data_IF_332192941013
#
_entry.id   IF_332192941013
#
_cell.length_a   1.000
_cell.length_b   1.000
_cell.length_c   1.000
_cell.angle_alpha   90.00
_cell.angle_beta   90.00
_cell.angle_gamma   90.00
#
_symmetry.space_group_name_H-M   'P 1'
#
loop_
_entity.id
_entity.type
_entity.pdbx_description
1 polymer ?
#
# COMPACT_ATOMS: atom_id res chain seq x y z
N UNK A 1 6.04 21.57 14.95
CA UNK A 1 5.27 21.19 13.45
C UNK A 1 6.56 21.13 12.88
N UNK A 2 7.43 20.76 13.25
CA UNK A 2 8.75 20.67 12.16
C UNK A 2 9.10 18.78 11.86
N UNK A 3 8.67 18.92 11.04
CA UNK A 3 9.26 17.31 10.46
C UNK A 3 10.17 17.60 9.60
N UNK A 4 11.46 17.10 9.82
CA UNK A 4 12.69 16.83 8.79
C UNK A 4 11.82 16.78 7.65
N UNK A 5 11.38 17.67 6.17
CA UNK A 5 11.52 17.36 4.68
C UNK A 5 12.65 16.96 4.22
N UNK A 6 13.47 17.04 5.15
CA UNK A 6 15.15 16.96 4.61
C UNK A 6 15.62 15.48 4.03
N UNK A 7 14.63 14.17 4.65
CA UNK A 7 15.72 13.67 4.80
C UNK A 7 14.27 11.97 4.51
N UNK A 8 13.24 12.03 3.68
CA UNK A 8 12.58 10.91 3.33
C UNK A 8 12.26 11.63 2.04
N UNK A 9 13.12 10.74 1.10
CA UNK A 9 12.71 10.99 -0.29
C UNK A 9 12.12 10.15 -1.07
N UNK A 10 11.24 10.87 -1.41
CA UNK A 10 9.52 10.62 -2.06
C UNK A 10 10.35 10.20 -3.15
N UNK A 11 10.61 9.31 -3.71
CA UNK A 11 10.68 8.53 -5.30
C UNK A 11 9.60 9.28 -6.12
N UNK A 12 9.00 9.07 -6.30
CA UNK A 12 8.10 9.65 -7.19
C UNK A 12 8.32 11.25 -7.86
N UNK A 13 8.54 11.90 -6.46
CA UNK A 13 8.88 12.60 -6.42
C UNK A 13 10.10 13.09 -7.53
N UNK A 14 11.46 12.15 -6.82
CA UNK A 14 12.73 12.52 -7.69
C UNK A 14 12.75 12.22 -8.68
N UNK A 15 11.72 11.29 -9.61
CA UNK A 15 11.94 10.89 -10.64
C UNK A 15 11.39 11.91 -11.30
N UNK A 16 9.79 12.63 -10.91
CA UNK A 16 9.60 13.77 -11.66
C UNK A 16 11.07 15.03 -11.75
N UNK A 17 11.17 15.42 -10.40
CA UNK A 17 12.79 16.18 -10.43
C UNK A 17 13.23 15.64 -11.61
N UNK A 18 14.14 14.56 -11.98
CA UNK A 18 15.08 14.32 -13.17
C UNK A 18 14.44 14.11 -13.97
N UNK A 19 13.02 13.78 -14.04
CA UNK A 19 12.43 14.07 -15.60
C UNK A 19 12.01 15.46 -16.07
N UNK A 20 12.07 16.13 -15.40
CA UNK A 20 11.85 17.62 -15.98
C UNK A 20 13.07 18.56 -16.08
N UNK A 21 14.02 17.68 -15.41
CA UNK A 21 15.30 18.74 -15.41
C UNK A 21 16.21 18.16 -16.72
N UNK A 22 16.28 17.12 -17.23
CA UNK A 22 16.28 16.34 -18.54
C UNK A 22 15.26 17.02 -19.05
N UNK A 23 14.26 16.97 -19.24
CA UNK A 23 13.92 17.75 -20.48
C UNK A 23 14.19 19.51 -20.85
N UNK A 24 14.54 20.18 -19.49
CA UNK A 24 15.01 21.56 -19.76
C UNK A 24 16.40 21.62 -20.53
N UNK A 25 17.09 20.14 -19.68
CA UNK A 25 18.54 20.40 -20.40
C UNK A 25 18.80 20.31 -21.65
N UNK A 26 17.58 18.99 -22.11
CA UNK A 26 17.59 19.04 -23.54
C UNK A 26 17.21 19.82 -24.43
N UNK A 27 15.85 20.61 -24.07
CA UNK A 27 15.77 21.31 -24.71
C UNK A 27 16.81 22.86 -25.04
N UNK A 28 17.17 22.99 -23.77
CA UNK A 28 18.22 23.99 -24.58
C UNK A 28 19.33 23.89 -25.14
N UNK A 29 19.88 22.47 -25.20
CA UNK A 29 21.09 22.04 -26.01
C UNK A 29 20.48 21.96 -27.53
N UNK A 30 19.26 21.38 -27.69
CA UNK A 30 18.81 21.11 -28.87
C UNK A 30 18.22 22.28 -30.10
N UNK A 31 18.34 23.53 -29.33
CA UNK A 31 18.07 24.77 -30.05
C UNK A 31 18.91 24.87 -31.25
N UNK A 32 20.21 24.51 -31.02
CA UNK A 32 20.43 24.93 -32.22
C UNK A 32 20.81 23.90 -33.68
N UNK A 33 19.72 22.95 -33.62
CA UNK A 33 19.33 22.15 -34.33
C UNK A 33 17.60 22.05 -34.90
N UNK A 34 17.11 22.80 -34.00
CA UNK A 34 15.57 22.84 -33.86
C UNK A 34 15.04 22.01 -33.00
N UNK A 35 15.31 20.88 -32.21
CA UNK A 35 14.72 20.04 -32.11
C UNK A 35 14.19 20.28 -30.40
N UNK A 36 13.45 19.78 -30.00
CA UNK A 36 12.69 19.20 -29.05
C UNK A 36 13.03 18.28 -27.96
N UNK A 37 12.68 17.87 -26.70
CA UNK A 37 12.88 16.98 -25.87
C UNK A 37 11.57 15.70 -26.35
N UNK A 38 10.40 16.56 -26.55
CA UNK A 38 9.24 15.66 -27.14
C UNK A 38 9.83 14.86 -28.18
N UNK A 39 10.69 15.61 -29.76
CA UNK A 39 11.00 15.18 -30.68
C UNK A 39 12.32 13.89 -30.47
N UNK A 40 13.21 14.42 -29.64
CA UNK A 40 14.66 13.70 -29.70
C UNK A 40 14.07 11.64 -29.86
N UNK A 41 13.58 11.57 -28.57
CA UNK A 41 13.65 9.90 -28.10
C UNK A 41 12.75 9.37 -29.51
N UNK A 42 11.54 10.29 -30.74
CA UNK A 42 11.23 9.36 -31.78
C UNK A 42 12.25 9.76 -32.93
N UNK A 43 13.04 10.62 -32.64
CA UNK A 43 14.01 10.37 -33.97
C UNK A 43 15.16 9.57 -33.75
N UNK A 44 15.32 9.32 -32.34
CA UNK A 44 15.88 8.48 -31.69
C UNK A 44 16.04 6.82 -32.30
N UNK A 45 14.61 6.50 -31.82
CA UNK A 45 14.31 5.19 -32.31
C UNK A 45 14.31 5.08 -33.87
N UNK A 46 13.64 6.06 -34.35
CA UNK A 46 13.94 6.03 -36.07
C UNK A 46 15.07 5.89 -36.80
N UNK A 47 16.16 6.54 -36.69
CA UNK A 47 17.45 6.49 -36.57
C UNK A 47 18.14 5.50 -36.57
N UNK A 48 18.04 4.38 -35.22
CA UNK A 48 18.24 3.33 -34.40
C UNK A 48 17.71 1.90 -35.00
N UNK A 49 16.19 2.07 -35.73
CA UNK A 49 15.23 1.18 -36.11
C UNK A 49 14.41 1.83 -37.70
N UNK A 50 15.88 1.89 -39.12
CA UNK A 50 14.97 2.64 -39.69
C UNK A 50 13.93 1.37 -40.63
N UNK A 51 13.02 1.76 -40.77
CA UNK A 51 11.92 1.40 -41.41
C UNK A 51 10.59 1.01 -40.37
N UNK A 52 10.95 1.70 -39.00
CA UNK A 52 9.86 1.22 -37.73
C UNK A 52 8.52 2.08 -38.25
N UNK A 53 7.53 1.42 -37.96
CA UNK A 53 6.11 2.08 -38.24
C UNK A 53 5.81 3.12 -36.84
N UNK A 54 5.08 3.47 -37.32
CA UNK A 54 3.91 4.63 -35.79
C UNK A 54 3.70 3.71 -34.77
N UNK A 55 3.45 2.92 -35.68
CA UNK A 55 2.30 1.56 -34.25
C UNK A 55 3.76 1.00 -33.58
N UNK A 56 4.98 0.83 -34.14
CA UNK A 56 5.70 0.31 -33.00
C UNK A 56 6.45 1.14 -32.27
N UNK A 57 6.30 2.30 -32.95
CA UNK A 57 6.98 4.04 -32.27
C UNK A 57 6.03 4.49 -30.91
N UNK A 58 4.92 3.51 -31.46
CA UNK A 58 4.05 4.14 -30.03
C UNK A 58 3.81 3.11 -28.73
N UNK A 59 4.21 1.63 -29.26
CA UNK A 59 4.38 0.62 -28.15
C UNK A 59 5.73 0.62 -27.78
N UNK A 60 6.63 0.78 -28.62
CA UNK A 60 7.89 0.92 -27.70
C UNK A 60 8.44 1.55 -26.75
N UNK A 61 7.74 3.01 -27.04
CA UNK A 61 8.46 4.23 -26.57
C UNK A 61 6.77 4.70 -25.25
N UNK A 62 5.74 3.47 -25.35
CA UNK A 62 4.81 3.89 -24.24
C UNK A 62 4.15 5.15 -24.71
N UNK A 63 3.82 5.78 -26.00
CA UNK A 63 3.18 6.91 -26.36
C UNK A 63 1.75 6.65 -26.64
N UNK A 64 0.96 7.51 -26.68
CA UNK A 64 -0.45 7.58 -27.21
C UNK A 64 -0.43 7.55 -28.70
N UNK A 65 -1.08 7.20 -29.43
CA UNK A 65 -1.06 7.48 -30.95
C UNK A 65 -1.03 9.10 -31.63
N UNK A 66 -1.97 9.70 -30.98
CA UNK A 66 -1.96 11.14 -31.66
C UNK A 66 -0.58 11.78 -31.11
N UNK A 67 -0.24 11.43 -29.94
CA UNK A 67 1.59 12.12 -29.69
C UNK A 67 2.30 11.79 -31.34
N UNK A 68 2.15 10.68 -31.04
CA UNK A 68 3.28 9.94 -32.15
C UNK A 68 3.15 10.87 -33.41
N UNK A 69 2.16 10.43 -34.24
CA UNK A 69 1.63 11.23 -35.24
C UNK A 69 1.69 12.59 -35.07
N UNK A 70 1.57 13.36 -34.26
CA UNK A 70 2.26 14.84 -34.01
C UNK A 70 3.91 14.83 -33.98
N UNK A 71 4.16 14.37 -33.89
CA UNK A 71 5.62 14.67 -33.83
C UNK A 71 6.51 13.82 -34.97
N UNK A 72 5.82 12.72 -35.33
CA UNK A 72 6.28 12.10 -37.10
C UNK A 72 6.30 13.49 -37.93
N UNK A 73 4.76 14.22 -37.82
CA UNK A 73 4.31 15.27 -38.78
C UNK A 73 5.80 16.34 -38.68
N UNK A 74 6.00 16.67 -37.27
CA UNK A 74 6.87 17.67 -37.26
C UNK A 74 8.46 17.34 -37.41
N UNK A 75 8.41 16.46 -37.30
CA UNK A 75 10.44 15.39 -37.99
C UNK A 75 9.71 15.36 -39.23
N UNK A 76 8.99 15.07 -40.18
CA UNK A 76 9.01 14.93 -41.17
C UNK A 76 9.13 16.36 -42.38
N UNK A 77 7.87 17.37 -41.42
CA UNK A 77 8.15 19.15 -41.81
C UNK A 77 9.92 19.96 -41.63
N UNK A 78 9.99 19.38 -40.45
CA UNK A 78 11.55 19.53 -40.65
C UNK A 78 12.56 19.03 -41.56
N UNK A 79 12.34 17.91 -42.17
CA UNK A 79 13.16 17.46 -42.97
C UNK A 79 13.79 16.15 -42.25
N UNK A 80 13.93 15.96 -41.18
CA UNK A 80 14.80 14.93 -40.60
C UNK A 80 14.68 13.56 -41.02
N UNK A 81 13.06 13.19 -41.29
CA UNK A 81 12.54 12.33 -41.44
C UNK A 81 11.92 12.33 -43.06
N UNK A 82 11.70 10.71 -43.36
CA UNK A 82 10.60 10.43 -44.62
C UNK A 82 9.69 9.57 -44.32
N UNK A 83 8.53 9.63 -44.56
CA UNK A 83 7.55 8.79 -44.78
C UNK A 83 7.61 7.93 -45.74
N UNK A 84 7.14 6.97 -45.72
CA UNK A 84 7.07 5.54 -47.34
C UNK A 84 6.11 4.58 -46.91
N UNK A 85 5.75 4.02 -47.92
CA UNK A 85 4.22 2.72 -47.80
C UNK A 85 5.50 1.97 -47.26
N UNK A 86 5.07 0.94 -46.59
CA UNK A 86 5.34 -0.55 -46.81
C UNK A 86 5.38 -1.07 -47.74
N UNK A 87 6.61 -1.86 -47.55
CA UNK A 87 6.98 -2.75 -49.28
C UNK A 87 5.61 -3.95 -48.61
N UNK A 88 5.43 -4.52 -47.13
CA UNK A 88 5.28 -5.92 -46.71
C UNK A 88 4.06 -5.62 -46.54
N UNK A 89 3.01 -4.31 -45.92
CA UNK A 89 2.04 -4.22 -45.65
C UNK A 89 1.69 -2.31 -46.19
N UNK A 90 0.54 -2.71 -47.12
CA UNK A 90 0.24 -1.63 -48.00
C UNK A 90 -0.62 -0.52 -46.63
N UNK A 91 -0.70 -1.07 -45.83
CA UNK A 91 -1.84 -0.32 -44.58
C UNK A 91 -1.20 0.49 -43.70
N UNK A 92 0.45 -0.11 -43.65
CA UNK A 92 1.41 0.74 -42.68
C UNK A 92 2.51 1.74 -43.30
N UNK A 93 2.64 2.49 -42.67
CA UNK A 93 3.81 3.28 -43.47
C UNK A 93 5.07 2.75 -42.58
N UNK A 94 6.08 3.42 -43.13
CA UNK A 94 7.61 2.85 -42.94
C UNK A 94 8.55 4.19 -42.54
N UNK A 95 9.18 4.29 -41.43
CA UNK A 95 9.96 5.88 -41.22
C UNK A 95 11.08 5.68 -41.53
N UNK A 96 11.98 7.04 -42.01
CA UNK A 96 13.66 6.89 -42.57
C UNK A 96 14.09 7.83 -42.05
N UNK A 97 15.21 7.74 -41.78
CA UNK A 97 15.88 9.06 -41.41
C UNK A 97 16.71 9.72 -42.77
N UNK A 98 16.62 11.05 -42.95
CA UNK A 98 16.82 11.64 -44.33
C UNK A 98 18.48 11.89 -43.79
N UNK A 99 19.41 12.34 -45.20
CA UNK A 99 20.54 12.91 -44.71
C UNK A 99 21.34 14.54 -44.16
N UNK A 100 20.08 14.92 -43.85
CA UNK A 100 20.04 16.01 -42.49
C UNK A 100 20.14 15.21 -41.36
N UNK A 101 19.00 14.39 -41.19
CA UNK A 101 19.16 13.55 -39.68
C UNK A 101 20.13 12.92 -39.41
N UNK A 102 20.90 12.39 -40.46
CA UNK A 102 22.69 11.89 -40.27
C UNK A 102 23.33 12.70 -39.68
N UNK A 103 23.78 13.89 -40.73
CA UNK A 103 24.47 14.47 -40.21
C UNK A 103 24.23 15.18 -38.57
N UNK A 104 23.24 15.34 -38.08
CA UNK A 104 22.75 16.42 -36.62
C UNK A 104 23.52 14.97 -36.01
N UNK A 105 23.01 13.70 -35.70
CA UNK A 105 23.03 12.72 -35.01
C UNK A 105 24.17 12.83 -34.25
N UNK A 106 25.42 12.60 -34.74
CA UNK A 106 26.64 12.43 -34.19
C UNK A 106 26.76 13.64 -32.79
N UNK A 107 26.08 14.84 -33.03
CA UNK A 107 25.71 16.07 -31.80
C UNK A 107 24.87 15.17 -31.01
N UNK A 108 23.44 14.64 -31.27
CA UNK A 108 22.76 14.21 -30.67
C UNK A 108 22.86 13.25 -29.77
N UNK A 109 24.16 12.42 -30.10
CA UNK A 109 24.88 11.36 -29.45
C UNK A 109 25.62 11.84 -28.06
N UNK A 110 26.35 12.81 -28.66
CA UNK A 110 27.29 13.54 -27.67
C UNK A 110 26.41 14.38 -26.87
N UNK A 111 25.17 15.01 -26.96
CA UNK A 111 24.41 15.80 -26.13
C UNK A 111 23.93 14.84 -25.15
N UNK A 112 23.68 13.52 -25.68
CA UNK A 112 22.92 12.73 -24.41
C UNK A 112 24.44 11.99 -23.53
N UNK A 113 25.38 12.00 -24.29
CA UNK A 113 26.56 11.50 -23.72
C UNK A 113 26.92 12.36 -22.62
N UNK A 114 27.23 13.46 -22.80
CA UNK A 114 27.35 14.74 -22.02
C UNK A 114 26.10 14.56 -20.62
N UNK A 115 25.35 14.79 -20.90
CA UNK A 115 24.09 14.70 -19.64
C UNK A 115 24.18 13.07 -18.66
N UNK A 116 24.11 11.88 -19.65
CA UNK A 116 24.14 10.96 -18.49
C UNK A 116 25.69 11.21 -17.67
N UNK A 117 26.88 11.54 -18.51
CA UNK A 117 28.06 11.81 -17.60
C UNK A 117 27.72 12.60 -16.38
N UNK A 118 26.70 14.45 -16.50
CA UNK A 118 26.35 14.95 -15.47
C UNK A 118 25.79 13.92 -14.31
N UNK A 119 24.56 13.61 -14.71
CA UNK A 119 23.55 12.41 -13.92
C UNK A 119 24.17 11.32 -13.03
N UNK A 120 25.30 11.26 -13.92
CA UNK A 120 25.66 9.60 -13.14
C UNK A 120 26.89 9.71 -12.48
N UNK A 121 27.36 10.93 -12.70
CA UNK A 121 29.16 11.73 -12.33
C UNK A 121 29.32 10.64 -10.92
N UNK A 122 28.16 10.96 -9.75
CA UNK A 122 28.55 10.58 -8.46
C UNK A 122 28.01 9.32 -7.97
N UNK A 123 27.63 8.29 -9.02
CA UNK A 123 27.31 7.16 -8.69
C UNK A 123 28.12 5.77 -9.56
N UNK A 124 28.76 5.05 -8.22
CA UNK A 124 29.28 3.87 -9.01
C UNK A 124 28.73 3.37 -10.09
N UNK A 125 30.05 2.67 -11.22
CA UNK A 125 29.67 1.97 -11.88
C UNK A 125 28.28 0.68 -11.94
N UNK A 126 29.26 -0.14 -11.10
CA UNK A 126 28.17 -1.08 -10.20
C UNK A 126 26.80 -0.82 -9.43
N UNK A 127 26.69 -0.03 -9.32
CA UNK A 127 25.00 0.50 -8.95
C UNK A 127 24.35 1.07 -9.94
N UNK A 128 25.12 1.99 -11.16
CA UNK A 128 24.34 2.14 -11.94
C UNK A 128 24.04 0.85 -12.98
N UNK A 129 25.02 0.01 -13.11
CA UNK A 129 24.23 -1.06 -13.99
C UNK A 129 23.08 -2.22 -13.08
N UNK A 130 23.41 -2.26 -11.96
CA UNK A 130 22.07 -2.41 -11.09
C UNK A 130 20.69 -1.72 -11.50
N UNK A 131 20.86 0.28 -11.00
CA UNK A 131 19.92 0.72 -11.12
C UNK A 131 19.50 0.11 -12.20
N UNK A 132 20.24 0.33 -13.58
CA UNK A 132 19.31 -0.22 -15.04
C UNK A 132 18.42 -1.06 -15.29
N UNK A 133 18.86 -2.31 -14.46
CA UNK A 133 18.28 -3.85 -14.14
C UNK A 133 16.74 -3.09 -13.54
N UNK A 134 16.68 -2.80 -12.09
CA UNK A 134 15.70 -1.79 -11.60
C UNK A 134 14.40 -1.22 -12.75
N UNK A 135 14.99 0.16 -12.84
CA UNK A 135 14.53 1.14 -13.52
C UNK A 135 13.54 0.33 -14.95
N UNK A 136 14.12 -0.90 -15.83
CA UNK A 136 13.89 -0.91 -17.37
C UNK A 136 12.98 -2.12 -16.15
N UNK A 137 12.51 -2.93 -15.24
CA UNK A 137 11.90 -3.90 -14.96
C UNK A 137 10.58 -3.42 -14.62
N UNK A 138 10.92 -1.63 -13.72
CA UNK A 138 9.33 -1.04 -13.48
C UNK A 138 9.04 -0.35 -14.48
N UNK A 139 9.61 0.18 -15.40
CA UNK A 139 8.92 0.33 -16.64
C UNK A 139 8.36 -0.19 -17.62
N UNK A 140 8.70 -1.81 -17.22
CA UNK A 140 8.12 -2.92 -17.81
C UNK A 140 6.89 -2.92 -17.46
N UNK A 141 6.66 -3.28 -15.74
CA UNK A 141 5.59 -3.57 -15.43
C UNK A 141 4.24 -2.13 -15.08
N UNK A 142 5.26 -0.62 -15.59
CA UNK A 142 4.19 0.36 -15.99
C UNK A 142 3.28 0.24 -17.07
N UNK A 143 3.99 -0.27 -17.73
CA UNK A 143 3.00 -0.46 -19.21
C UNK A 143 2.16 -1.55 -19.15
N UNK A 144 2.14 -2.58 -18.26
CA UNK A 144 1.46 -3.97 -18.18
C UNK A 144 0.42 -3.24 -17.04
N UNK A 145 0.20 -1.96 -16.74
CA UNK A 145 -0.67 -1.66 -15.30
C UNK A 145 -2.24 -2.07 -15.77
N UNK A 146 -3.01 -1.95 -17.28
CA UNK A 146 -3.61 -2.12 -17.51
C UNK A 146 -4.45 -3.89 -17.62
N UNK A 147 -3.48 -4.11 -17.08
CA UNK A 147 -3.74 -6.04 -16.52
C UNK A 147 -3.83 -6.18 -15.22
N UNK A 148 -3.45 -5.21 -14.60
CA UNK A 148 -3.20 -5.43 -12.95
C UNK A 148 -4.93 -5.77 -12.35
N UNK A 149 -4.91 -6.70 -11.27
CA UNK A 149 -6.45 -7.09 -10.69
C UNK A 149 -6.13 -5.51 -9.55
N UNK A 150 -6.61 -4.65 -9.71
CA UNK A 150 -7.29 -3.10 -9.28
C UNK A 150 -7.93 -3.77 -7.87
N UNK A 151 -8.27 -5.14 -7.68
CA UNK A 151 -9.31 -5.38 -6.79
C UNK A 151 -8.53 -6.26 -6.02
N UNK A 152 -7.06 -6.65 -5.64
CA UNK A 152 -6.84 -7.38 -5.14
C UNK A 152 -6.29 -7.00 -3.57
N UNK A 153 -6.62 -7.35 -2.71
CA UNK A 153 -5.94 -6.85 -1.75
C UNK A 153 -3.99 -7.36 -1.29
N UNK A 154 -3.84 -6.19 -0.63
CA UNK A 154 -2.37 -6.31 -0.52
C UNK A 154 -1.88 -5.99 1.34
N UNK A 155 -1.18 -6.86 1.75
CA UNK A 155 -0.73 -6.92 3.00
C UNK A 155 0.61 -6.37 3.56
N UNK A 156 0.89 -6.09 4.76
CA UNK A 156 2.32 -5.06 4.88
C UNK A 156 2.74 -5.72 5.61
N UNK A 157 2.47 -6.50 6.05
CA UNK A 157 3.00 -7.75 7.15
C UNK A 157 2.63 -9.05 7.09
N UNK A 158 3.21 -9.79 6.99
CA UNK A 158 3.41 -11.43 7.38
C UNK A 158 4.58 -12.11 8.09
N UNK A 159 3.21 -12.05 9.57
CA UNK A 159 4.07 -13.20 10.20
C UNK A 159 3.59 -14.39 9.89
N UNK A 160 4.87 -15.40 9.46
CA UNK A 160 4.48 -16.46 8.63
C UNK A 160 3.80 -17.44 10.32
N UNK A 161 4.39 -17.37 11.31
CA UNK A 161 3.80 -18.49 12.59
C UNK A 161 3.75 -17.62 13.72
N UNK A 162 2.89 -17.81 14.45
CA UNK A 162 1.98 -17.39 15.33
C UNK A 162 1.36 -18.55 16.85
N UNK A 163 1.79 -18.41 17.86
CA UNK A 163 1.04 -19.65 18.58
C UNK A 163 0.10 -18.42 19.83
N UNK A 164 -0.14 -17.16 19.71
CA UNK A 164 -0.42 -16.57 20.77
C UNK A 164 -1.75 -15.88 19.69
N UNK A 165 -1.94 -15.84 18.33
CA UNK A 165 -3.11 -14.80 18.05
C UNK A 165 -4.73 -15.60 18.46
N UNK A 166 -4.23 -17.00 17.53
CA UNK A 166 -5.58 -17.75 18.74
C UNK A 166 -5.35 -18.40 19.40
N UNK A 167 -6.25 -18.94 20.93
CA UNK A 167 -6.21 -19.85 21.70
C UNK A 167 -6.08 -21.49 21.48
N UNK A 168 -4.96 -22.04 21.05
CA UNK A 168 -4.86 -23.57 20.27
C UNK A 168 -4.71 -23.89 19.32
N UNK A 169 -4.14 -22.79 18.72
CA UNK A 169 -4.22 -22.83 17.00
C UNK A 169 -2.85 -22.42 17.04
N UNK A 170 -2.89 -22.71 16.13
CA UNK A 170 -0.98 -22.32 15.08
C UNK A 170 -1.62 -21.82 14.36
N UNK A 171 -1.09 -20.33 13.95
CA UNK A 171 -2.40 -19.45 13.34
C UNK A 171 -0.43 -18.32 12.26
N UNK A 172 -0.84 -18.30 11.02
CA UNK A 172 -0.22 -16.97 10.45
C UNK A 172 -0.57 -15.67 10.79
N UNK A 173 -0.39 -14.64 10.41
CA UNK A 173 -0.60 -13.57 10.96
C UNK A 173 -0.50 -12.43 9.34
N UNK A 174 -1.34 -11.98 9.12
CA UNK A 174 -1.18 -10.75 7.98
C UNK A 174 -2.22 -9.56 8.32
N UNK A 175 -1.11 -7.98 8.04
CA UNK A 175 -1.87 -7.14 8.45
C UNK A 175 -1.97 -6.11 7.12
N UNK A 176 -3.40 -5.96 7.16
CA UNK A 176 -3.82 -4.72 5.88
C UNK A 176 -3.60 -3.65 6.27
N UNK A 177 -2.71 -2.32 5.24
CA UNK A 177 -2.30 -1.17 5.23
C UNK A 177 -3.50 -0.28 5.24
N UNK A 178 -3.28 0.91 6.08
CA UNK A 178 -4.27 2.20 5.75
C UNK A 178 -5.24 1.28 7.25
N UNK A 179 -5.21 2.96 8.28
CA UNK A 179 -6.50 2.98 9.31
C UNK A 179 -7.39 4.17 9.17
N UNK A 180 -9.01 4.56 9.62
CA UNK A 180 -9.49 5.16 9.62
C UNK A 180 -9.23 6.11 11.01
N UNK A 181 -8.06 5.37 12.11
CA UNK A 181 -7.99 6.37 13.13
C UNK A 181 -6.69 6.60 13.42
N UNK A 182 -6.43 7.49 14.25
CA UNK A 182 -4.94 7.89 14.44
C UNK A 182 -4.99 8.01 16.27
N UNK A 183 -4.97 7.41 16.82
CA UNK A 183 -4.86 6.74 18.02
C UNK A 183 -3.32 7.50 18.28
N UNK A 184 -3.33 8.15 19.26
CA UNK A 184 -2.04 8.98 19.63
C UNK A 184 -1.01 8.14 20.40
N UNK A 185 -1.34 7.04 20.68
CA UNK A 185 -0.52 5.54 21.00
C UNK A 185 -0.46 4.44 20.31
N UNK A 186 -1.07 4.79 19.10
CA UNK A 186 -1.17 3.55 18.54
C UNK A 186 0.56 3.07 17.79
N UNK A 187 1.05 2.11 18.32
CA UNK A 187 2.57 1.87 17.56
C UNK A 187 2.98 1.58 16.28
N UNK A 188 1.98 1.05 15.72
CA UNK A 188 1.97 0.14 14.09
C UNK A 188 1.57 1.81 13.33
N UNK A 189 2.41 2.24 13.37
CA UNK A 189 2.48 3.91 12.91
C UNK A 189 2.41 3.27 10.97
N UNK A 190 3.22 2.58 10.96
CA UNK A 190 3.77 2.16 9.33
C UNK A 190 2.60 1.88 8.62
N UNK A 191 1.60 0.99 9.29
CA UNK A 191 0.15 0.32 8.66
C UNK A 191 -1.08 1.36 8.44
N UNK A 192 -0.73 2.96 9.65
CA UNK A 192 -1.57 4.20 9.54
C UNK A 192 -1.00 5.06 8.53
N UNK A 193 0.02 5.40 8.16
CA UNK A 193 1.03 6.52 7.15
C UNK A 193 1.95 5.38 6.49
N UNK A 194 0.86 4.55 5.08
CA UNK A 194 1.97 3.69 4.28
C UNK A 194 2.73 5.02 3.52
N UNK A 195 3.99 4.46 3.25
CA UNK A 195 4.57 5.43 2.46
C UNK A 195 4.84 4.36 1.41
N UNK A 196 5.03 4.97 -0.06
CA UNK A 196 5.30 4.90 -1.46
C UNK A 196 5.38 3.18 -1.87
N UNK A 197 7.08 3.54 -0.99
CA UNK A 197 8.01 1.99 -0.84
C UNK A 197 7.79 1.13 0.18
N UNK A 198 6.73 1.27 0.79
CA UNK A 198 5.92 0.17 1.98
C UNK A 198 6.28 -1.56 1.26
N UNK A 199 6.94 -1.92 1.83
CA UNK A 199 7.06 -3.62 1.23
C UNK A 199 5.30 -4.25 1.46
N UNK A 200 4.99 -4.38 0.76
CA UNK A 200 3.78 -5.13 0.83
C UNK A 200 3.53 -6.72 0.00
N UNK A 201 3.11 -7.72 0.13
CA UNK A 201 2.71 -8.98 -0.02
C UNK A 201 1.37 -8.72 -0.93
N UNK A 202 1.26 -9.40 -1.94
CA UNK A 202 -0.14 -9.66 -2.97
C UNK A 202 -0.73 -10.80 -2.06
N UNK A 203 -1.92 -10.88 -3.10
CA UNK A 203 -2.66 -11.88 -2.10
C UNK A 203 -2.39 -13.42 -2.35
N UNK A 204 -1.92 -13.41 -3.34
CA UNK A 204 -1.39 -14.58 -3.93
C UNK A 204 -0.47 -15.32 -3.32
N UNK A 205 0.79 -14.34 -2.70
CA UNK A 205 2.13 -14.79 -2.02
C UNK A 205 1.55 -15.06 -0.71
N UNK A 206 0.45 -14.79 -0.30
CA UNK A 206 -0.11 -15.00 1.13
C UNK A 206 -1.15 -16.37 0.82
N UNK A 207 -1.67 -16.37 -0.36
CA UNK A 207 -2.24 -18.08 -0.68
C UNK A 207 -1.71 -18.54 -0.79
N UNK A 208 -0.52 -18.22 -1.93
CA UNK A 208 0.55 -19.83 -2.19
C UNK A 208 1.24 -20.07 -0.29
N UNK A 209 1.64 -19.36 0.36
CA UNK A 209 2.21 -19.43 1.20
C UNK A 209 1.40 -20.78 2.29
N UNK A 210 -0.49 -19.70 2.92
CA UNK A 210 -1.09 -20.83 3.53
C UNK A 210 -1.34 -22.07 3.06
N UNK A 211 -1.19 -22.49 1.58
CA UNK A 211 -1.54 -23.56 1.23
C UNK A 211 -0.68 -24.29 1.01
N UNK A 212 0.71 -23.56 0.64
CA UNK A 212 2.22 -24.92 1.21
C UNK A 212 1.95 -25.28 2.63
N UNK A 213 1.72 -25.04 3.69
CA UNK A 213 1.25 -25.11 4.83
C UNK A 213 0.27 -25.36 5.69
N UNK A 214 -0.97 -26.02 4.97
CA UNK A 214 -2.18 -26.62 5.08
C UNK A 214 -1.76 -27.58 6.42
N UNK A 215 -1.12 -28.47 6.34
CA UNK A 215 -0.53 -29.88 7.33
C UNK A 215 0.07 -28.93 8.67
N UNK A 216 0.09 -27.57 9.01
CA UNK A 216 1.05 -26.64 10.19
C UNK A 216 -0.06 -25.51 10.63
N UNK A 217 -0.64 -25.30 9.58
CA UNK A 217 -1.17 -24.08 10.08
C UNK A 217 -3.19 -24.12 10.36
N UNK A 218 -3.59 -23.95 11.40
CA UNK A 218 -4.80 -24.16 11.84
C UNK A 218 -5.44 -22.77 11.25
N UNK A 219 -5.28 -21.39 11.47
CA UNK A 219 -5.66 -20.62 11.46
C UNK A 219 -4.46 -19.39 10.49
N UNK A 220 -5.48 -18.14 10.17
CA UNK A 220 -4.71 -17.40 9.79
C UNK A 220 -5.52 -16.11 10.56
N UNK A 221 -5.00 -15.27 11.02
CA UNK A 221 -5.21 -13.73 11.88
C UNK A 221 -4.96 -12.71 10.52
N UNK A 222 -6.39 -11.67 10.64
CA UNK A 222 -6.44 -10.69 9.63
C UNK A 222 -6.46 -9.44 10.67
N UNK A 223 -5.62 -8.62 10.72
CA UNK A 223 -5.21 -7.25 11.36
C UNK A 223 -4.61 -6.35 10.55
N UNK A 224 -3.93 -5.17 10.96
CA UNK A 224 -3.52 -4.31 10.16
C UNK A 224 -4.01 -2.70 10.87
N UNK A 225 -4.21 -1.60 10.50
CA UNK A 225 -4.59 -0.69 10.81
C UNK A 225 -6.53 -1.02 10.47
N UNK A 226 -6.89 -1.19 9.86
CA UNK A 226 -8.51 -1.18 9.81
C UNK A 226 -8.68 -1.99 8.39
N UNK A 227 -8.89 -3.48 8.82
CA UNK A 227 -9.06 -4.48 7.49
C UNK A 227 -10.93 -4.28 7.51
N UNK A 228 -11.98 -4.21 7.85
CA UNK A 228 -12.81 -3.87 7.00
C UNK A 228 -12.88 -2.57 6.56
N UNK A 229 -12.50 -1.23 6.30
CA UNK A 229 -12.24 -0.27 5.15
C UNK A 229 -12.19 -1.11 3.82
N UNK A 230 -11.12 -2.25 3.76
CA UNK A 230 -10.88 -2.83 2.44
C UNK A 230 -11.87 -3.90 1.41
N UNK A 231 -12.63 -3.26 0.65
CA UNK A 231 -13.70 -4.38 -0.06
C UNK A 231 -13.06 -5.49 -0.83
N UNK A 232 -12.19 -5.38 -1.25
CA UNK A 232 -10.98 -6.27 -1.38
C UNK A 232 -10.60 -7.66 -0.58
N UNK A 233 -11.01 -7.48 0.59
CA UNK A 233 -10.77 -8.67 1.66
C UNK A 233 -11.37 -9.67 1.27
N UNK A 234 -12.78 -9.70 1.02
CA UNK A 234 -13.90 -10.86 0.75
C UNK A 234 -13.60 -11.84 0.06
N UNK A 235 -13.56 -11.29 -1.32
CA UNK A 235 -12.66 -11.98 -2.33
C UNK A 235 -11.73 -13.35 -1.56
N UNK A 236 -10.58 -12.56 -0.85
CA UNK A 236 -9.25 -13.37 -0.27
C UNK A 236 -10.11 -14.21 0.91
N UNK A 237 -10.85 -13.55 1.74
CA UNK A 237 -11.24 -14.79 2.79
C UNK A 237 -12.33 -15.72 2.52
N UNK A 238 -12.87 -15.37 1.36
CA UNK A 238 -13.48 -16.58 0.55
C UNK A 238 -12.29 -17.75 0.30
N UNK A 239 -11.25 -17.22 -0.37
CA UNK A 239 -10.82 -18.37 -0.78
C UNK A 239 -9.69 -19.10 -0.11
N UNK A 240 -9.44 -18.45 1.42
CA UNK A 240 -9.03 -18.88 2.33
C UNK A 240 -10.03 -20.21 3.13
N UNK A 241 -11.23 -19.27 2.84
CA UNK A 241 -12.09 -20.55 4.12
C UNK A 241 -12.15 -21.34 3.18
N UNK A 242 -12.45 -21.48 2.38
CA UNK A 242 -12.33 -22.78 1.08
C UNK A 242 -11.47 -23.77 1.29
N UNK A 243 -10.39 -23.03 1.80
CA UNK A 243 -8.81 -23.86 2.09
C UNK A 243 -9.33 -24.70 3.03
N UNK A 244 -10.04 -24.20 4.46
CA UNK A 244 -10.43 -25.06 5.45
C UNK A 244 -9.82 -24.62 6.62
N UNK A 245 -9.40 -22.99 6.51
CA UNK A 245 -8.90 -22.25 8.13
C UNK A 245 -9.43 -21.89 8.80
N UNK A 246 -9.42 -21.72 9.71
CA UNK A 246 -9.90 -20.80 10.76
C UNK A 246 -9.41 -19.23 10.84
N UNK A 247 -10.63 -18.57 10.42
CA UNK A 247 -9.98 -17.14 10.28
C UNK A 247 -10.71 -16.26 11.49
N UNK A 248 -9.27 -15.65 12.21
CA UNK A 248 -9.36 -14.90 13.01
C UNK A 248 -9.76 -13.50 12.43
N UNK A 249 -10.50 -12.62 12.16
CA UNK A 249 -10.70 -11.16 12.37
C UNK A 249 -10.11 -10.18 13.19
N UNK A 250 -9.15 -9.35 13.34
CA UNK A 250 -8.94 -8.14 14.08
C UNK A 250 -9.24 -7.07 13.70
N UNK A 251 -10.66 -5.85 14.42
CA UNK A 251 -10.97 -4.86 13.48
C UNK A 251 -11.49 -3.55 15.15
N UNK A 252 -11.47 -2.60 14.63
CA UNK A 252 -11.63 -1.58 15.30
C UNK A 252 -13.13 -1.34 15.55
N UNK A 253 -14.00 -2.10 14.48
CA UNK A 253 -15.89 -2.18 14.38
C UNK A 253 -16.27 -1.40 13.97
N UNK A 254 -15.54 -0.21 13.70
CA UNK A 254 -16.23 1.08 12.51
C UNK A 254 -16.82 1.17 11.66
N UNK A 255 -16.90 0.16 10.58
CA UNK A 255 -17.65 -0.72 9.56
C UNK A 255 -18.00 -1.70 9.32
N UNK A 256 -19.64 -1.46 10.41
CA UNK A 256 -20.90 -2.24 10.47
C UNK A 256 -21.16 -3.14 9.50
N UNK A 257 -21.42 -2.75 8.49
CA UNK A 257 -22.10 -3.10 7.82
C UNK A 257 -21.05 -4.23 6.97
N UNK A 258 -19.80 -4.06 7.00
CA UNK A 258 -19.03 -5.24 6.20
C UNK A 258 -18.91 -5.90 6.98
N UNK A 259 -18.82 -5.75 8.57
CA UNK A 259 -18.69 -7.24 9.69
C UNK A 259 -19.72 -7.75 9.64
N UNK A 260 -20.83 -7.21 9.56
CA UNK A 260 -22.08 -7.74 9.82
C UNK A 260 -22.45 -8.73 8.31
N UNK A 261 -21.68 -8.51 7.40
CA UNK A 261 -21.46 -9.23 5.86
C UNK A 261 -21.02 -10.22 6.15
N UNK A 262 -19.30 -9.96 6.92
CA UNK A 262 -18.51 -11.22 6.92
C UNK A 262 -19.09 -12.33 8.34
N UNK A 263 -19.83 -12.15 8.74
CA UNK A 263 -20.35 -12.71 10.16
C UNK A 263 -21.61 -13.77 9.42
N UNK A 264 -22.45 -12.47 8.76
CA UNK A 264 -23.38 -13.64 8.21
C UNK A 264 -23.28 -14.64 7.19
N UNK A 265 -22.54 -13.86 6.25
CA UNK A 265 -22.03 -15.25 5.22
C UNK A 265 -20.82 -16.03 6.16
N UNK A 266 -20.56 -16.10 7.37
CA UNK A 266 -19.84 -17.23 7.51
C UNK A 266 -18.67 -17.23 7.35
N UNK A 267 -17.93 -16.23 6.84
CA UNK A 267 -16.40 -15.83 6.11
C UNK A 267 -15.82 -15.62 7.22
N UNK A 268 -15.82 -14.98 8.67
CA UNK A 268 -14.93 -15.58 9.86
C UNK A 268 -15.66 -16.29 11.00
N UNK A 269 -14.11 -16.87 11.50
CA UNK A 269 -14.43 -17.74 12.79
C UNK A 269 -14.86 -16.81 13.83
N UNK A 270 -14.17 -16.24 13.89
CA UNK A 270 -13.74 -15.85 15.27
C UNK A 270 -13.44 -13.62 15.24
N UNK A 271 -13.94 -12.74 16.05
CA UNK A 271 -13.97 -11.54 15.73
C UNK A 271 -13.19 -10.98 17.09
N UNK A 272 -11.76 -10.33 16.84
CA UNK A 272 -11.69 -9.15 18.25
C UNK A 272 -11.89 -8.31 17.78
N UNK A 273 -12.24 -7.20 18.25
CA UNK A 273 -12.56 -6.35 18.23
C UNK A 273 -11.93 -5.19 19.11
N UNK A 274 -11.03 -4.39 19.03
CA UNK A 274 -10.37 -3.32 19.65
C UNK A 274 -11.24 -2.36 20.01
N UNK A 275 -12.36 -2.11 21.38
CA UNK A 275 -12.66 -0.89 22.13
C UNK A 275 -11.54 0.34 22.73
N UNK A 276 -11.67 1.19 21.91
CA UNK A 276 -10.90 2.23 21.97
C UNK A 276 -11.00 3.43 23.30
N UNK A 277 -12.21 3.59 24.12
CA UNK A 277 -12.19 3.94 25.34
C UNK A 277 -14.26 3.72 25.60
N UNK A 278 -14.35 4.64 26.49
CA UNK A 278 -15.97 5.18 27.12
C UNK A 278 -16.51 5.75 25.37
N UNK A 279 -18.06 6.04 25.51
CA UNK A 279 -18.85 6.54 23.97
C UNK A 279 -18.34 8.03 24.27
N UNK A 280 -18.21 8.31 25.54
CA UNK A 280 -17.78 10.32 25.27
C UNK A 280 -16.25 10.42 24.91
N UNK A 281 -15.55 9.64 25.41
CA UNK A 281 -13.96 9.88 25.71
C UNK A 281 -13.23 9.09 24.28
N UNK A 282 -14.29 8.75 23.31
CA UNK A 282 -13.81 7.96 22.09
C UNK A 282 -13.47 8.32 21.36
N UNK A 283 -13.67 9.49 20.76
CA UNK A 283 -12.87 10.45 19.48
C UNK A 283 -11.63 10.85 20.02
N UNK A 284 -11.51 11.26 21.02
CA UNK A 284 -10.38 11.96 21.31
C UNK A 284 -8.86 10.51 21.76
N UNK A 285 -9.66 9.94 22.24
CA UNK A 285 -9.08 8.70 22.54
C UNK A 285 -8.36 7.96 21.14
N UNK A 286 -9.07 8.30 19.87
CA UNK A 286 -8.81 7.74 18.55
C UNK A 286 -8.60 8.93 17.79
N UNK A 287 -7.68 9.75 18.18
CA UNK A 287 -7.00 11.20 17.60
C UNK A 287 -8.03 11.59 16.50
N UNK A 288 -9.20 12.11 16.89
CA UNK A 288 -10.53 12.60 16.56
C UNK A 288 -10.98 13.71 16.81
N UNK A 289 -11.20 14.67 16.58
CA UNK A 289 -12.24 16.26 17.31
C UNK A 289 -13.68 15.96 17.55
N UNK A 290 -14.11 15.31 16.64
CA UNK A 290 -15.81 15.14 16.22
C UNK A 290 -15.62 12.96 15.87
N UNK A 291 -16.31 12.44 16.21
CA UNK A 291 -16.33 11.04 15.89
C UNK A 291 -17.93 10.66 16.51
N UNK A 292 -18.57 9.67 15.49
CA UNK A 292 -20.07 9.13 15.75
C UNK A 292 -19.43 7.66 16.02
N UNK A 293 -19.49 7.70 17.28
CA UNK A 293 -19.61 6.03 17.30
C UNK A 293 -20.68 5.14 16.92
N UNK A 294 -21.43 5.45 16.41
CA UNK A 294 -22.59 4.52 16.16
C UNK A 294 -22.71 3.24 15.43
N UNK A 295 -21.78 3.29 14.35
CA UNK A 295 -21.50 1.63 13.73
C UNK A 295 -20.35 1.02 14.99
N UNK A 296 -19.66 1.89 15.60
CA UNK A 296 -18.88 1.04 16.71
C UNK A 296 -20.03 0.14 17.97
N UNK A 297 -21.03 1.28 18.39
CA UNK A 297 -22.04 0.64 18.82
C UNK A 297 -23.08 -0.55 18.42
N UNK A 298 -23.34 -0.32 17.02
CA UNK A 298 -24.04 -1.67 16.50
C UNK A 298 -23.13 -2.89 16.25
N UNK A 299 -21.82 -2.96 15.71
CA UNK A 299 -20.92 -3.94 15.89
C UNK A 299 -20.52 -4.60 17.17
N UNK A 300 -20.90 -3.96 18.57
CA UNK A 300 -20.84 -4.61 19.66
C UNK A 300 -21.98 -5.23 19.82
N UNK A 301 -23.24 -4.50 19.54
CA UNK A 301 -24.86 -5.37 20.14
C UNK A 301 -24.53 -6.45 18.98
N UNK A 302 -23.79 -6.55 17.27
CA UNK A 302 -24.32 -7.87 16.68
C UNK A 302 -23.13 -8.76 17.26
N UNK A 303 -21.85 -8.73 17.74
CA UNK A 303 -21.07 -9.80 18.39
C UNK A 303 -21.59 -10.13 19.66
N UNK A 304 -22.46 -9.20 20.16
CA UNK A 304 -23.15 -9.65 21.52
C UNK A 304 -24.49 -10.57 20.72
N UNK A 305 -24.96 -10.35 20.18
CA UNK A 305 -26.12 -11.11 19.42
C UNK A 305 -26.15 -12.23 18.96
N UNK A 306 -24.88 -12.75 17.90
CA UNK A 306 -24.45 -13.24 16.99
C UNK A 306 -23.56 -14.51 17.55
N UNK A 307 -24.11 -15.31 17.09
CA UNK A 307 -23.37 -16.94 17.76
C UNK A 307 -21.71 -16.86 17.05
N UNK A 308 -21.07 -16.41 16.92
CA UNK A 308 -19.57 -15.91 16.61
C UNK A 308 -18.88 -15.60 17.97
N UNK A 309 -18.08 -16.43 18.11
CA UNK A 309 -16.34 -16.36 18.97
C UNK A 309 -15.96 -14.81 19.03
N UNK A 310 -16.54 -14.33 19.91
CA UNK A 310 -15.99 -12.71 19.95
C UNK A 310 -14.97 -12.32 20.90
N UNK A 311 -14.43 -11.90 21.08
CA UNK A 311 -13.07 -11.18 22.10
C UNK A 311 -13.35 -9.33 22.30
N UNK A 312 -13.76 -8.86 22.93
CA UNK A 312 -13.37 -7.39 23.07
C UNK A 312 -12.03 -6.97 23.89
N UNK A 313 -10.96 -6.11 23.22
CA UNK A 313 -9.59 -5.74 23.44
C UNK A 313 -9.78 -4.43 23.75
N UNK A 314 -8.83 -4.20 24.79
CA UNK A 314 -8.97 -2.87 25.27
C UNK A 314 -6.93 -2.84 25.86
N UNK A 315 -6.81 -1.78 25.13
CA UNK A 315 -5.64 -1.25 25.61
C UNK A 315 -5.12 -0.05 26.33
N UNK A 316 -4.93 -0.27 27.80
CA UNK A 316 -5.36 0.96 28.77
C UNK A 316 -4.27 1.53 28.65
N UNK A 317 -4.41 3.15 28.52
CA UNK A 317 -3.60 4.38 28.74
C UNK A 317 -3.80 5.01 29.84
N UNK A 318 -2.77 5.37 30.36
CA UNK A 318 -3.06 6.23 31.77
C UNK A 318 -3.53 7.41 31.06
N UNK A 319 -3.31 7.66 30.07
CA UNK A 319 -3.22 9.53 29.33
C UNK A 319 -5.22 9.22 28.91
N UNK A 320 -5.55 8.47 28.44
CA UNK A 320 -6.95 8.20 28.12
C UNK A 320 -8.10 7.78 29.33
N UNK A 321 -7.34 6.42 29.99
CA UNK A 321 -8.32 5.74 30.48
C UNK A 321 -8.15 6.04 32.41
N UNK A 322 -9.16 6.56 33.22
CA UNK A 322 -9.04 6.09 34.16
C UNK A 322 -9.39 4.54 34.78
N UNK A 323 -9.30 3.95 35.59
CA UNK A 323 -9.76 2.96 36.15
C UNK A 323 -11.58 2.78 36.28
N UNK A 324 -12.50 4.21 36.76
CA UNK A 324 -13.61 4.36 36.59
C UNK A 324 -14.40 4.06 34.89
N UNK A 325 -13.24 4.67 34.19
CA UNK A 325 -13.21 4.49 32.40
C UNK A 325 -13.48 3.18 32.37
N UNK A 326 -12.60 2.42 32.64
CA UNK A 326 -12.12 0.87 32.31
C UNK A 326 -13.48 -0.01 33.35
N UNK A 327 -14.13 0.38 34.01
CA UNK A 327 -14.95 -0.71 34.56
C UNK A 327 -16.51 0.36 33.79
N UNK A 328 -16.58 1.59 33.55
CA UNK A 328 -17.67 1.76 32.77
C UNK A 328 -17.50 1.00 31.24
N UNK A 329 -16.58 0.77 30.37
CA UNK A 329 -16.59 -0.31 29.56
C UNK A 329 -17.11 -0.97 29.69
N UNK A 330 -16.62 -2.08 31.18
CA UNK A 330 -16.65 -3.30 30.61
C UNK A 330 -18.41 -3.30 30.88
N UNK A 331 -18.66 -2.59 31.75
CA UNK A 331 -20.66 -2.17 31.83
C UNK A 331 -21.30 -2.02 30.57
N UNK A 332 -20.51 -1.20 29.25
CA UNK A 332 -21.30 -1.20 28.59
C UNK A 332 -21.43 -2.10 27.37
N UNK A 333 -20.28 -3.62 27.44
CA UNK A 333 -19.99 -4.60 27.02
C UNK A 333 -20.90 -5.30 27.39
N UNK A 334 -21.06 -5.16 28.13
CA UNK A 334 -22.04 -6.33 28.79
C UNK A 334 -23.35 -6.86 27.41
N UNK A 335 -23.63 -7.85 27.20
CA UNK A 335 -23.53 -9.51 27.93
C UNK A 335 -21.91 -10.06 27.19
N UNK A 336 -20.61 -9.25 26.73
CA UNK A 336 -19.81 -10.39 26.28
C UNK A 336 -18.97 -11.07 26.91
N UNK A 337 -18.62 -12.20 26.45
CA UNK A 337 -18.63 -13.34 26.89
C UNK A 337 -16.81 -12.82 27.31
N UNK A 338 -16.31 -12.53 26.53
CA UNK A 338 -14.42 -12.19 26.93
C UNK A 338 -13.92 -10.83 27.05
N UNK A 339 -13.00 -10.17 27.81
CA UNK A 339 -12.73 -9.18 27.95
C UNK A 339 -10.90 -9.27 28.11
N UNK A 340 -10.12 -9.10 26.85
CA UNK A 340 -8.98 -8.95 27.06
C UNK A 340 -8.07 -7.43 27.06
N UNK A 341 -7.46 -7.06 28.58
CA UNK A 341 -6.33 -6.05 28.48
C UNK A 341 -5.11 -6.29 28.28
N UNK A 342 -5.01 -5.19 27.09
CA UNK A 342 -3.34 -5.91 26.54
C UNK A 342 -2.94 -4.59 26.93
N UNK A 343 -1.32 -4.90 28.14
CA UNK A 343 -0.51 -4.03 28.48
C UNK A 343 0.10 -3.01 27.13
N UNK A 344 0.11 -1.85 26.92
CA UNK A 344 0.67 -0.83 26.12
C UNK A 344 1.79 -0.83 26.95
N UNK A 345 2.93 -0.61 26.06
CA UNK A 345 4.56 -0.45 25.75
C UNK A 345 4.63 0.10 24.64
N UNK A 346 5.66 1.79 25.15
CA UNK A 346 5.25 2.46 23.69
C UNK A 346 6.63 1.60 23.26
N UNK A 347 6.62 2.13 21.85
CA UNK A 347 7.57 1.75 20.74
C UNK A 347 8.20 2.57 20.25
N UNK A 348 8.92 2.55 19.37
CA UNK A 348 9.97 3.76 18.44
C UNK A 348 9.04 4.05 17.34
N UNK A 349 7.98 2.92 17.25
CA UNK A 349 7.16 3.33 15.98
C UNK A 349 6.07 3.70 16.48
N UNK A 350 5.79 3.77 17.51
CA UNK A 350 4.90 4.66 18.20
C UNK A 350 4.21 6.42 17.39
N UNK A 351 2.31 6.64 17.04
CA UNK A 351 2.56 7.98 16.30
C UNK A 351 3.11 9.02 17.33
N UNK A 352 2.89 9.01 18.12
CA UNK A 352 2.90 10.48 19.08
C UNK A 352 3.64 9.38 20.92
N UNK A 353 4.71 10.06 20.91
CA UNK A 353 5.38 9.72 22.43
C UNK A 353 5.02 10.14 23.18
N UNK A 354 5.24 9.74 24.25
CA UNK A 354 4.74 10.33 25.99
C UNK A 354 3.73 9.67 26.18
N UNK A 355 3.21 8.29 26.16
CA UNK A 355 1.97 7.90 26.69
C UNK A 355 2.70 6.74 27.28
N UNK A 356 1.82 6.22 28.66
CA UNK A 356 2.27 5.64 29.54
C UNK A 356 0.94 4.00 30.05
N UNK A 357 1.44 3.17 30.14
CA UNK A 357 0.84 1.80 30.09
C UNK A 357 0.36 1.59 31.18
N UNK A 358 -0.83 0.97 31.93
CA UNK A 358 -1.08 0.40 32.99
C UNK A 358 0.00 -0.90 33.48
N UNK A 359 0.94 -1.09 34.36
CA UNK A 359 0.98 -1.85 34.84
C UNK A 359 0.33 -3.24 35.05
N UNK A 360 1.04 -4.82 35.19
CA UNK A 360 0.33 -6.10 35.43
C UNK A 360 -0.06 -5.82 36.72
N UNK A 361 0.40 -5.35 37.42
CA UNK A 361 -0.26 -5.02 39.09
C UNK A 361 -1.49 -3.97 39.17
N UNK A 362 -1.75 -3.14 38.42
CA UNK A 362 -2.50 -2.33 38.35
C UNK A 362 -3.77 -2.98 37.83
N UNK A 363 -3.77 -3.72 36.82
CA UNK A 363 -4.34 -4.19 35.81
C UNK A 363 -5.10 -5.49 36.49
N UNK A 364 -4.33 -6.04 37.14
CA UNK A 364 -4.78 -6.77 38.17
C UNK A 364 -6.05 -6.60 39.34
N UNK A 365 -5.87 -5.71 40.27
CA UNK A 365 -6.87 -4.96 40.90
C UNK A 365 -7.99 -4.65 40.40
N UNK A 366 -7.85 -3.92 39.39
CA UNK A 366 -9.34 -3.38 38.56
C UNK A 366 -10.34 -4.71 37.97
N UNK A 367 -9.54 -5.96 37.40
CA UNK A 367 -9.77 -7.31 36.84
C UNK A 367 -10.76 -7.24 37.82
N UNK A 368 -10.80 -7.84 39.20
CA UNK A 368 -12.11 -8.34 39.95
C UNK A 368 -13.15 -7.33 39.58
N UNK A 369 -13.19 -5.89 39.65
CA UNK A 369 -14.32 -5.42 39.21
C UNK A 369 -15.08 -5.42 37.74
N UNK A 370 -14.03 -5.75 37.04
CA UNK A 370 -14.73 -5.72 35.69
C UNK A 370 -15.45 -7.74 35.36
N UNK A 371 -14.88 -8.68 36.17
CA UNK A 371 -15.01 -9.99 36.37
C UNK A 371 -16.44 -9.46 36.49
N UNK A 372 -17.13 -8.60 37.09
CA UNK A 372 -18.72 -8.70 37.84
C UNK A 372 -19.78 -8.44 36.48
N UNK A 373 -18.95 -7.86 35.51
CA UNK A 373 -19.98 -7.29 33.96
C UNK A 373 -19.65 -8.31 32.85
N UNK A 374 -18.11 -8.72 33.13
CA UNK A 374 -17.88 -9.80 31.90
C UNK A 374 -17.30 -11.13 32.92
N UNK A 375 -17.51 -11.88 32.19
CA UNK A 375 -17.08 -13.49 33.22
C UNK A 375 -15.28 -13.61 32.62
N UNK A 376 -14.96 -13.57 31.57
CA UNK A 376 -13.84 -14.02 31.20
C UNK A 376 -12.81 -12.71 30.89
N UNK A 377 -12.14 -12.48 31.63
CA UNK A 377 -11.13 -11.15 31.45
C UNK A 377 -9.90 -11.77 31.69
N UNK A 378 -8.92 -11.36 30.37
CA UNK A 378 -7.33 -12.00 30.95
C UNK A 378 -6.42 -10.51 30.17
N UNK A 379 -5.20 -10.39 30.99
CA UNK A 379 -4.64 -9.49 31.19
C UNK A 379 -2.92 -10.02 29.98
N UNK A 380 -3.37 -9.45 28.67
CA UNK A 380 -2.00 -10.06 27.93
C UNK A 380 -0.67 -8.77 28.11
#
# INVERSE_FOLDING_TARGET
MNRDFQNSSDLLLDISILYRSTQKYYDQMLQSISLTYAQLPILILIYENEGISQQQIAQDGGYDKGTITKQVQKLEEMGYIRVQPSKKDKRAKELYTTSQARAIMSKVYAIRTSWWRHISSSIPKEDMAAFSGFYKNMAASAKEFAKADLNAISFFEHQKLSFQSVPGKVSTIVATGGCNYRCPFCNESHLVFLKEDSISYSQEEILQYVKSRKDMLDSITITGGEPLMHTELDPFLKKVKQMGFFINLMTNGSYFEHLKSLVEQKLVDRVVMYIKNVPEKYGETIGLKTYEIHEVVKSIHLLNTEKIESVFVITPVHEFHTPEDLVAMAKWLKPASSLELHIFEEKETVIQKGYHGYTREELNKIKKELEVYIPNVKIR
#
